data_IF_689156840124
#
_entry.id   IF_689156840124
#
_cell.length_a   1.000
_cell.length_b   1.000
_cell.length_c   1.000
_cell.angle_alpha   90.00
_cell.angle_beta   90.00
_cell.angle_gamma   90.00
#
_symmetry.space_group_name_H-M   'P 1'
#
loop_
_entity.id
_entity.type
_entity.pdbx_description
1 polymer ?
#
# COMPACT_ATOMS: atom_id res chain seq x y z
N UNK A 1 -14.29 12.08 -6.81
CA UNK A 1 -15.01 11.90 -7.60
C UNK A 1 -15.60 13.45 -7.26
N UNK A 2 -15.55 14.48 -6.40
CA UNK A 2 -16.19 15.75 -7.17
C UNK A 2 -14.81 16.69 -8.03
N UNK A 3 -13.80 15.94 -8.41
CA UNK A 3 -12.78 16.72 -8.95
C UNK A 3 -13.28 16.04 -10.32
N UNK A 4 -13.66 15.31 -10.72
CA UNK A 4 -14.50 14.36 -11.92
C UNK A 4 -15.52 15.37 -12.09
N UNK A 5 -16.21 15.70 -11.79
CA UNK A 5 -17.66 16.41 -11.90
C UNK A 5 -17.62 18.09 -11.82
N UNK A 6 -16.90 18.37 -11.47
CA UNK A 6 -16.70 19.99 -10.48
C UNK A 6 -16.25 20.62 -11.88
N UNK A 7 -17.03 21.40 -12.26
CA UNK A 7 -16.58 22.29 -13.33
C UNK A 7 -16.09 22.93 -13.03
N UNK A 8 -15.69 23.89 -11.92
CA UNK A 8 -15.50 24.69 -10.94
C UNK A 8 -13.98 24.79 -10.71
N UNK A 9 -13.51 23.69 -11.04
CA UNK A 9 -11.44 23.24 -10.74
C UNK A 9 -10.67 24.55 -11.09
N UNK A 10 -10.81 24.84 -12.31
CA UNK A 10 -10.53 26.20 -13.11
C UNK A 10 -10.39 27.03 -11.97
N UNK A 11 -11.77 27.58 -11.75
CA UNK A 11 -11.62 28.73 -10.41
C UNK A 11 -10.56 28.38 -9.33
N UNK A 12 -9.90 27.88 -9.30
CA UNK A 12 -9.20 27.41 -7.57
C UNK A 12 -7.42 27.58 -7.92
N UNK A 13 -7.57 28.66 -7.84
CA UNK A 13 -6.12 28.49 -7.58
C UNK A 13 -5.26 29.31 -6.26
N UNK A 14 -4.12 28.70 -6.24
CA UNK A 14 -2.99 28.54 -5.17
C UNK A 14 -2.94 30.56 -5.69
N UNK A 15 -3.54 31.76 -4.45
CA UNK A 15 -3.67 33.15 -4.75
C UNK A 15 -4.56 33.68 -5.73
N UNK A 16 -5.96 33.35 -5.59
CA UNK A 16 -7.08 34.17 -6.30
C UNK A 16 -7.83 34.14 -4.97
N UNK A 17 -7.62 35.39 -4.38
CA UNK A 17 -8.74 36.19 -3.34
C UNK A 17 -10.67 35.90 -4.40
N UNK A 18 -10.71 35.97 -5.50
CA UNK A 18 -11.88 35.78 -6.48
C UNK A 18 -12.31 35.03 -7.18
N UNK A 19 -12.69 34.35 -7.46
CA UNK A 19 -12.92 33.10 -8.48
C UNK A 19 -13.51 33.82 -9.93
N UNK A 20 -13.06 33.37 -10.96
CA UNK A 20 -13.40 33.45 -12.56
C UNK A 20 -14.57 33.06 -12.60
N UNK A 21 -15.15 33.64 -14.17
CA UNK A 21 -16.19 32.91 -14.66
C UNK A 21 -15.87 31.33 -15.34
N UNK A 22 -17.06 30.84 -14.65
CA UNK A 22 -17.15 29.46 -14.78
C UNK A 22 -17.52 29.22 -16.12
N UNK A 23 -16.86 28.15 -16.93
CA UNK A 23 -17.23 27.32 -18.09
C UNK A 23 -17.47 26.16 -17.82
N UNK A 24 -18.61 25.36 -18.05
CA UNK A 24 -19.29 24.12 -17.67
C UNK A 24 -18.85 23.30 -19.18
N UNK A 25 -18.05 22.10 -19.30
CA UNK A 25 -17.80 21.25 -20.17
C UNK A 25 -18.43 20.28 -20.18
N UNK A 26 -19.47 19.60 -21.37
CA UNK A 26 -19.74 18.61 -21.46
C UNK A 26 -19.18 17.85 -22.67
N UNK A 27 -19.34 16.91 -22.48
CA UNK A 27 -19.32 15.50 -23.83
C UNK A 27 -17.79 15.04 -23.44
N UNK A 28 -17.68 14.78 -22.07
CA UNK A 28 -16.05 14.16 -21.59
C UNK A 28 -16.04 12.96 -21.71
N UNK A 29 -15.85 11.89 -22.35
CA UNK A 29 -16.26 10.89 -22.04
C UNK A 29 -14.66 9.63 -21.48
N UNK A 30 -13.65 10.62 -21.34
CA UNK A 30 -12.61 9.72 -20.82
C UNK A 30 -11.50 10.56 -20.21
N UNK A 31 -10.92 10.07 -19.21
CA UNK A 31 -10.03 10.83 -18.78
C UNK A 31 -9.21 11.73 -19.34
N UNK A 32 -8.24 11.08 -21.19
CA UNK A 32 -7.93 11.86 -21.63
C UNK A 32 -8.58 13.08 -22.49
N UNK A 33 -9.83 12.72 -22.72
CA UNK A 33 -10.79 13.78 -23.35
C UNK A 33 -11.12 15.17 -22.07
N UNK A 34 -10.98 14.70 -21.02
CA UNK A 34 -11.01 15.98 -20.19
C UNK A 34 -9.64 16.23 -19.97
N UNK A 35 -8.56 15.89 -19.83
CA UNK A 35 -7.03 16.76 -19.93
C UNK A 35 -7.11 17.72 -21.38
N UNK A 36 -7.66 17.07 -22.43
CA UNK A 36 -7.28 17.98 -23.39
C UNK A 36 -8.62 19.01 -23.55
N UNK A 37 -9.23 18.99 -22.99
CA UNK A 37 -10.56 19.84 -23.23
C UNK A 37 -10.33 20.84 -21.65
N UNK A 38 -9.72 20.62 -20.65
CA UNK A 38 -8.93 21.44 -19.88
C UNK A 38 -7.72 22.44 -20.66
N UNK A 39 -7.03 21.66 -21.20
CA UNK A 39 -5.78 22.56 -22.44
C UNK A 39 -6.50 23.26 -23.34
N UNK A 40 -7.75 23.12 -23.87
CA UNK A 40 -8.07 23.67 -25.16
C UNK A 40 -8.93 24.80 -24.69
N UNK A 41 -9.76 24.93 -23.61
CA UNK A 41 -10.45 25.40 -22.90
C UNK A 41 -9.84 26.99 -22.04
N UNK A 42 -8.89 26.62 -21.71
CA UNK A 42 -7.69 27.28 -20.73
C UNK A 42 -6.98 28.11 -22.04
N UNK A 43 -6.58 27.63 -23.44
CA UNK A 43 -6.11 28.40 -24.41
C UNK A 43 -7.41 29.47 -24.86
N UNK A 44 -8.39 29.35 -25.17
CA UNK A 44 -8.92 29.89 -25.51
C UNK A 44 -9.94 31.03 -24.99
N UNK A 45 -9.98 30.73 -23.35
CA UNK A 45 -10.13 31.70 -22.19
C UNK A 45 -8.49 32.96 -22.38
N UNK A 46 -7.40 32.35 -22.59
CA UNK A 46 -6.12 33.19 -22.68
C UNK A 46 -6.62 34.08 -23.94
N UNK A 47 -6.80 33.33 -25.22
CA UNK A 47 -7.01 34.07 -26.36
C UNK A 47 -8.25 35.20 -25.95
N UNK A 48 -9.60 35.14 -25.52
CA UNK A 48 -10.43 36.17 -25.46
C UNK A 48 -9.81 37.39 -24.56
N UNK A 49 -9.34 36.63 -23.56
CA UNK A 49 -8.63 38.00 -22.38
C UNK A 49 -7.30 38.35 -23.48
N UNK A 50 -6.83 38.08 -24.11
CA UNK A 50 -5.93 39.15 -24.71
C UNK A 50 -6.43 40.24 -25.73
N UNK A 51 -7.90 39.67 -26.41
CA UNK A 51 -8.45 40.52 -27.56
C UNK A 51 -8.92 41.24 -26.37
N UNK A 52 -8.72 41.48 -25.32
CA UNK A 52 -9.88 42.43 -24.93
C UNK A 52 -11.36 41.94 -24.47
N UNK A 53 -11.93 40.61 -24.59
CA UNK A 53 -12.50 40.26 -24.52
C UNK A 53 -12.78 39.41 -23.18
N UNK A 54 -14.23 40.06 -22.59
CA UNK A 54 -14.05 38.91 -21.10
C UNK A 54 -15.26 37.39 -21.35
N UNK A 55 -14.43 36.62 -20.39
CA UNK A 55 -15.03 35.38 -20.74
C UNK A 55 -16.47 35.20 -20.17
N UNK A 56 -17.22 34.29 -20.85
CA UNK A 56 -18.69 34.52 -20.77
C UNK A 56 -18.92 33.26 -19.76
N UNK A 57 -20.04 33.31 -18.94
CA UNK A 57 -20.39 31.93 -18.44
C UNK A 57 -21.43 30.97 -19.01
N UNK A 58 -21.02 29.56 -19.59
CA UNK A 58 -21.24 29.15 -20.70
C UNK A 58 -21.26 27.54 -20.56
N UNK A 59 -22.70 26.89 -21.52
CA UNK A 59 -22.01 25.77 -21.32
C UNK A 59 -21.05 25.21 -22.73
N UNK A 60 -20.30 24.63 -22.97
CA UNK A 60 -19.81 24.16 -24.21
C UNK A 60 -19.78 22.51 -24.03
N UNK A 61 -19.62 22.01 -25.55
CA UNK A 61 -19.49 21.27 -25.56
C UNK A 61 -18.36 20.43 -26.07
N UNK A 62 -17.14 19.42 -26.11
CA UNK A 62 -16.07 19.03 -26.38
C UNK A 62 -16.23 18.37 -27.62
N UNK A 63 -15.42 18.48 -28.53
CA UNK A 63 -15.43 17.80 -29.75
C UNK A 63 -13.64 17.05 -29.98
N UNK A 64 -13.54 15.59 -29.36
CA UNK A 64 -12.49 14.74 -29.53
C UNK A 64 -11.56 14.99 -31.07
N UNK A 65 -12.19 15.10 -31.86
CA UNK A 65 -12.22 14.85 -33.02
C UNK A 65 -11.06 16.05 -33.75
N UNK A 66 -11.82 17.38 -33.23
CA UNK A 66 -11.75 18.66 -33.87
C UNK A 66 -10.79 19.50 -32.53
N UNK A 67 -10.20 18.57 -31.18
CA UNK A 67 -10.11 19.15 -30.29
C UNK A 67 -10.49 20.99 -30.07
N UNK A 68 -11.51 20.69 -29.80
CA UNK A 68 -12.13 22.05 -29.77
C UNK A 68 -13.16 22.10 -29.15
N UNK A 69 -14.06 23.13 -28.22
CA UNK A 69 -15.26 23.00 -27.96
C UNK A 69 -16.09 24.55 -28.62
N UNK A 70 -17.05 24.13 -28.39
CA UNK A 70 -18.13 24.86 -29.08
C UNK A 70 -19.35 25.42 -28.02
N UNK A 71 -19.95 27.16 -27.91
CA UNK A 71 -21.24 26.80 -27.08
C UNK A 71 -22.60 26.25 -27.17
N UNK A 72 -23.22 25.42 -26.41
CA UNK A 72 -24.16 25.08 -26.77
C UNK A 72 -25.18 26.11 -26.13
N UNK A 73 -25.18 26.64 -24.92
CA UNK A 73 -26.33 27.47 -24.37
C UNK A 73 -25.35 28.75 -23.09
N UNK A 74 -25.94 29.67 -23.23
CA UNK A 74 -25.53 30.68 -22.18
C UNK A 74 -26.71 30.70 -20.86
N UNK A 75 -25.81 30.36 -19.64
CA UNK A 75 -26.96 30.48 -18.23
C UNK A 75 -26.78 32.07 -17.88
N UNK A 76 -27.33 32.62 -18.08
CA UNK A 76 -27.46 33.98 -17.92
C UNK A 76 -28.11 34.47 -16.20
N UNK A 77 -28.77 33.79 -15.51
CA UNK A 77 -29.01 33.34 -14.31
C UNK A 77 -29.28 32.40 -13.83
N UNK A 78 -28.76 32.01 -12.34
CA UNK A 78 -29.39 31.32 -11.88
C UNK A 78 -31.28 31.21 -11.11
N UNK A 79 -31.58 32.36 -11.71
CA UNK A 79 -32.95 32.56 -12.00
C UNK A 79 -33.63 30.99 -12.55
N UNK A 80 -33.40 30.58 -14.03
CA UNK A 80 -33.97 29.51 -14.63
C UNK A 80 -33.86 28.16 -13.78
N UNK A 81 -33.11 27.91 -12.79
CA UNK A 81 -33.11 26.91 -12.05
C UNK A 81 -34.31 26.81 -10.91
N UNK A 82 -34.94 27.78 -10.75
CA UNK A 82 -36.17 27.98 -10.16
C UNK A 82 -35.93 27.48 -8.43
N UNK A 83 -34.81 27.75 -7.90
CA UNK A 83 -34.56 27.22 -6.26
C UNK A 83 -35.34 27.71 -6.00
N UNK A 84 -36.20 27.22 -5.23
CA UNK A 84 -37.62 27.43 -4.08
C UNK A 84 -37.52 26.15 -3.35
N UNK A 85 -37.59 26.17 -1.71
CA UNK A 85 -38.02 25.14 -0.83
C UNK A 85 -39.33 24.45 -1.72
N UNK A 86 -38.77 23.05 -1.52
CA UNK A 86 -39.82 21.89 -1.96
C UNK A 86 -41.17 22.19 -0.61
N UNK A 87 -42.33 22.27 -1.37
CA UNK A 87 -43.58 22.62 -0.58
C UNK A 87 -43.85 20.67 0.44
N UNK A 88 -43.48 20.30 -0.35
CA UNK A 88 -43.65 18.66 0.15
C UNK A 88 -42.49 18.13 1.29
N UNK A 89 -41.59 18.75 1.46
CA UNK A 89 -40.62 18.53 2.31
C UNK A 89 -40.31 19.45 3.65
N UNK A 90 -40.23 18.69 4.14
CA UNK A 90 -40.39 19.34 5.53
C UNK A 90 -38.87 19.84 5.95
N UNK A 91 -38.49 20.90 6.92
CA UNK A 91 -37.28 21.17 7.16
C UNK A 91 -36.38 19.95 8.07
N UNK A 92 -35.49 19.64 7.29
CA UNK A 92 -34.50 18.93 8.22
C UNK A 92 -33.57 19.79 9.59
N UNK A 93 -33.75 19.18 10.26
CA UNK A 93 -33.02 20.27 11.71
C UNK A 93 -32.27 19.04 12.27
N UNK A 94 -31.06 19.63 12.04
CA UNK A 94 -30.10 19.03 12.76
C UNK A 94 -29.59 19.41 13.93
N UNK A 95 -29.99 19.06 15.09
CA UNK A 95 -29.20 19.23 16.22
C UNK A 95 -27.86 19.35 16.86
N UNK A 96 -26.88 20.35 17.67
CA UNK A 96 -26.15 19.76 18.06
C UNK A 96 -25.78 18.13 19.11
N UNK A 97 -26.98 18.20 19.53
CA UNK A 97 -26.71 16.64 20.14
C UNK A 97 -26.57 15.72 19.30
N UNK A 98 -27.13 15.66 18.18
CA UNK A 98 -27.24 14.38 16.96
C UNK A 98 -25.68 14.53 16.29
N UNK A 99 -25.13 16.08 16.24
CA UNK A 99 -23.81 16.03 15.37
C UNK A 99 -23.20 15.67 16.53
N UNK A 100 -23.37 15.56 17.77
CA UNK A 100 -21.91 15.25 18.89
C UNK A 100 -22.22 14.09 18.83
N UNK A 101 -23.35 13.17 18.92
CA UNK A 101 -23.02 11.75 18.62
C UNK A 101 -23.15 10.87 17.35
N UNK A 102 -23.13 11.59 16.06
CA UNK A 102 -21.98 11.01 15.16
C UNK A 102 -20.90 11.48 15.10
N UNK A 103 -20.12 12.40 15.66
CA UNK A 103 -18.55 12.80 16.01
C UNK A 103 -18.46 11.89 16.42
N UNK A 104 -19.01 11.43 18.00
CA UNK A 104 -18.52 10.20 18.87
C UNK A 104 -17.91 9.01 18.63
N UNK A 105 -18.83 8.89 17.01
CA UNK A 105 -19.45 7.43 16.78
C UNK A 105 -18.22 7.51 15.55
N UNK A 106 -17.57 8.48 15.11
CA UNK A 106 -16.59 8.46 13.58
C UNK A 106 -15.49 7.49 13.73
N UNK A 107 -15.16 6.54 13.07
CA UNK A 107 -13.57 6.36 13.34
C UNK A 107 -12.81 7.39 12.41
N UNK A 108 -11.58 7.07 13.17
CA UNK A 108 -10.53 7.55 12.83
C UNK A 108 -10.47 7.72 10.87
N UNK A 109 -10.28 8.80 10.44
CA UNK A 109 -10.09 8.34 8.81
C UNK A 109 -8.81 8.72 8.49
N UNK A 110 -8.57 8.03 6.79
CA UNK A 110 -7.49 7.77 6.52
C UNK A 110 -6.23 8.75 7.14
N UNK A 111 -6.88 10.11 6.89
CA UNK A 111 -5.56 11.05 6.85
C UNK A 111 -5.34 10.97 8.21
N UNK A 112 -5.74 11.04 9.25
CA UNK A 112 -5.25 11.23 10.63
C UNK A 112 -4.56 9.44 10.77
N UNK A 113 -4.85 8.63 10.10
CA UNK A 113 -3.95 7.14 10.42
C UNK A 113 -2.91 7.84 10.20
N UNK A 114 -3.29 8.34 8.49
CA UNK A 114 -1.49 8.81 8.07
C UNK A 114 -0.47 9.50 8.99
N UNK A 115 -0.95 10.52 9.77
CA UNK A 115 -0.16 11.25 10.24
C UNK A 115 -0.05 10.43 11.56
N UNK A 116 -0.51 9.43 12.36
CA UNK A 116 -0.39 8.65 13.52
C UNK A 116 0.64 7.54 12.77
N UNK A 117 0.49 6.86 12.04
CA UNK A 117 1.41 5.81 11.07
C UNK A 117 2.34 6.09 11.46
N UNK A 118 3.12 7.66 10.62
CA UNK A 118 4.42 8.28 10.72
C UNK A 118 4.74 8.68 12.24
N UNK A 119 4.37 9.17 12.60
CA UNK A 119 4.50 9.79 14.43
C UNK A 119 4.86 8.76 15.13
N UNK A 120 3.98 7.89 15.48
CA UNK A 120 3.67 6.99 16.43
C UNK A 120 4.58 5.42 16.31
N UNK A 121 4.33 5.16 14.68
CA UNK A 121 4.60 3.69 14.12
C UNK A 121 6.21 4.08 13.43
N UNK A 122 6.36 5.22 13.02
CA UNK A 122 7.59 5.79 12.75
C UNK A 122 7.67 4.75 10.96
N UNK A 123 6.73 4.92 10.51
CA UNK A 123 6.04 4.19 8.90
C UNK A 123 6.64 5.07 7.99
N UNK A 124 7.14 4.14 6.85
CA UNK A 124 7.19 5.53 5.72
C UNK A 124 6.40 6.17 5.05
N UNK A 125 6.22 7.01 4.32
CA UNK A 125 5.17 7.71 4.15
C UNK A 125 4.57 6.94 2.82
N UNK A 126 5.37 6.12 1.83
CA UNK A 126 5.06 4.99 0.97
C UNK A 126 4.10 3.92 1.24
N UNK A 127 4.91 3.51 2.77
CA UNK A 127 3.90 1.92 3.54
C UNK A 127 2.82 2.65 4.21
N UNK A 128 2.56 3.88 4.58
CA UNK A 128 1.48 4.38 5.22
C UNK A 128 0.30 4.49 4.29
N UNK A 129 0.72 4.57 3.31
CA UNK A 129 -0.11 5.49 2.06
C UNK A 129 -0.96 4.56 1.06
N UNK A 130 0.00 3.41 0.98
CA UNK A 130 -0.68 2.00 0.77
C UNK A 130 -1.16 0.94 1.84
N UNK A 131 -0.91 0.84 3.33
CA UNK A 131 -1.82 0.71 4.68
C UNK A 131 -3.31 0.84 4.27
N UNK A 132 -3.08 2.23 4.56
CA UNK A 132 -3.96 3.32 4.54
C UNK A 132 -5.32 3.11 3.45
N UNK A 133 -4.62 2.36 2.50
CA UNK A 133 -5.66 2.97 1.06
C UNK A 133 -6.92 1.56 1.34
N UNK A 134 -6.89 0.71 1.51
CA UNK A 134 -7.95 0.18 2.36
C UNK A 134 -7.86 -0.15 3.26
N UNK A 135 -9.34 -0.54 3.86
CA UNK A 135 -10.21 -0.20 5.43
C UNK A 135 -9.28 -1.58 6.23
N UNK A 136 -9.23 -3.17 4.89
CA UNK A 136 -9.22 -4.12 6.14
C UNK A 136 -7.60 -4.02 6.30
N UNK A 137 -6.33 -3.50 5.40
CA UNK A 137 -5.20 -3.42 5.37
C UNK A 137 -4.61 -2.56 6.46
N UNK A 138 -5.42 -1.23 7.01
CA UNK A 138 -5.68 -0.67 8.13
C UNK A 138 -5.91 -1.60 9.28
N UNK A 139 -6.76 -1.93 9.33
CA UNK A 139 -7.40 -2.50 10.25
C UNK A 139 -6.88 -4.14 10.81
N UNK A 140 -5.52 -4.54 9.92
CA UNK A 140 -5.10 -5.65 9.52
C UNK A 140 -3.58 -5.35 10.54
N UNK A 141 -3.62 -4.40 9.94
CA UNK A 141 -1.90 -3.32 10.75
C UNK A 141 -1.97 -2.83 11.98
N UNK A 142 -2.79 -2.32 12.26
CA UNK A 142 -2.92 -1.48 13.47
C UNK A 142 -3.67 -3.25 15.08
N UNK A 143 -4.11 -4.17 14.58
CA UNK A 143 -4.42 -5.14 15.24
C UNK A 143 -3.18 -6.10 15.80
N UNK A 144 -2.67 -6.44 14.07
CA UNK A 144 -1.46 -7.52 14.58
C UNK A 144 -0.23 -6.26 15.40
N UNK A 145 -0.40 -5.09 14.89
CA UNK A 145 0.74 -4.13 15.93
C UNK A 145 0.06 -3.89 17.29
N UNK A 146 -0.72 -4.00 17.84
CA UNK A 146 -1.44 -3.88 19.27
C UNK A 146 -1.13 -5.46 19.57
N UNK A 147 -1.02 -6.87 19.12
CA UNK A 147 -0.84 -7.81 19.60
C UNK A 147 1.24 -7.96 19.75
N UNK A 148 1.66 -7.23 18.79
CA UNK A 148 2.65 -7.92 18.61
C UNK A 148 4.11 -6.49 18.73
N UNK A 149 3.27 -5.72 19.02
CA UNK A 149 4.22 -4.51 19.34
C UNK A 149 5.19 -4.35 18.15
N UNK A 150 5.40 -4.39 17.44
CA UNK A 150 6.47 -4.09 16.40
C UNK A 150 5.86 -3.44 14.83
N UNK A 151 5.70 -2.54 14.53
CA UNK A 151 4.90 -1.63 13.80
C UNK A 151 5.62 -2.27 12.73
N UNK A 152 6.72 -1.67 12.56
CA UNK A 152 7.60 -2.05 11.36
C UNK A 152 8.09 -3.30 10.22
N UNK A 153 8.09 -4.16 11.37
CA UNK A 153 8.33 -6.18 11.06
C UNK A 153 6.40 -6.28 10.51
N UNK A 154 5.27 -5.91 10.93
CA UNK A 154 4.26 -5.92 10.63
C UNK A 154 4.32 -5.19 9.30
N UNK A 155 4.46 -3.89 8.83
CA UNK A 155 4.18 -3.13 7.80
C UNK A 155 5.30 -3.64 6.74
N UNK A 156 6.18 -4.48 6.96
CA UNK A 156 7.01 -5.48 6.14
C UNK A 156 6.37 -6.70 5.92
N UNK A 157 5.81 -7.56 6.75
CA UNK A 157 5.11 -8.56 5.94
C UNK A 157 4.16 -8.18 5.41
N UNK A 158 3.28 -6.69 5.42
CA UNK A 158 1.97 -6.34 4.78
C UNK A 158 2.60 -5.84 3.53
N UNK A 159 3.84 -5.32 3.57
CA UNK A 159 3.73 -4.49 2.33
C UNK A 159 4.62 -5.61 0.97
N UNK A 160 5.76 -6.60 1.90
CA UNK A 160 6.26 -7.28 0.91
C UNK A 160 5.17 -8.85 0.64
N UNK A 161 5.15 -9.30 1.66
CA UNK A 161 4.25 -10.70 1.37
C UNK A 161 3.10 -10.52 0.89
N UNK A 162 2.49 -9.95 2.05
CA UNK A 162 1.01 -10.19 1.65
C UNK A 162 0.72 -9.80 0.34
N UNK A 163 1.38 -8.07 0.30
CA UNK A 163 1.19 -7.78 -1.59
C UNK A 163 1.49 -8.86 -2.83
N UNK A 164 2.57 -9.72 -2.61
CA UNK A 164 3.31 -10.51 -3.43
C UNK A 164 2.16 -11.35 -3.72
N UNK A 165 1.35 -12.06 -2.63
CA UNK A 165 0.12 -13.04 -2.51
C UNK A 165 -0.83 -12.34 -3.01
N UNK A 166 -1.27 -11.52 -2.59
CA UNK A 166 -2.27 -10.48 -3.23
C UNK A 166 -2.36 -10.89 -4.94
N UNK A 167 -1.44 -10.25 -5.47
CA UNK A 167 -1.24 -10.20 -6.61
C UNK A 167 -0.98 -11.64 -7.90
N UNK A 168 -0.35 -12.39 -7.00
CA UNK A 168 -0.34 -13.91 -7.28
C UNK A 168 -2.10 -14.82 -7.43
N UNK A 169 -2.60 -14.23 -6.37
CA UNK A 169 -3.90 -14.76 -6.49
C UNK A 169 -5.06 -13.90 -6.98
N UNK A 170 -4.37 -12.96 -7.57
CA UNK A 170 -5.64 -11.67 -8.28
C UNK A 170 -6.63 -11.50 -7.06
N UNK A 171 -6.27 -11.31 -5.38
CA UNK A 171 -7.37 -11.05 -5.06
C UNK A 171 -6.86 -9.69 -4.73
N UNK A 172 -8.28 -8.63 -3.84
CA UNK A 172 -8.26 -7.52 -3.12
C UNK A 172 -8.24 -7.51 -1.29
N UNK A 173 -7.69 -6.21 -1.25
CA UNK A 173 -7.37 -6.23 0.23
C UNK A 173 -8.99 -7.02 0.86
N UNK A 174 -10.06 -6.74 0.44
CA UNK A 174 -11.03 -6.62 1.02
C UNK A 174 -11.04 -8.74 1.00
N UNK A 175 -10.46 -9.48 0.52
CA UNK A 175 -10.25 -10.80 0.36
C UNK A 175 -9.76 -11.43 1.31
N UNK A 176 -8.69 -10.77 2.09
CA UNK A 176 -7.81 -11.28 3.00
C UNK A 176 -8.40 -11.41 3.89
N UNK A 177 -8.32 -13.07 4.51
CA UNK A 177 -8.96 -14.13 5.84
C UNK A 177 -8.24 -13.91 7.02
N UNK A 178 -7.22 -14.06 6.59
CA UNK A 178 -6.14 -14.55 8.08
C UNK A 178 -6.43 -13.86 9.16
N UNK A 179 -5.96 -13.87 10.08
CA UNK A 179 -6.39 -13.59 11.64
C UNK A 179 -4.86 -12.53 12.05
N UNK A 180 -4.90 -11.47 12.51
CA UNK A 180 -3.88 -10.72 13.07
C UNK A 180 -3.22 -11.48 14.09
N UNK A 181 -3.26 -12.46 14.31
CA UNK A 181 -3.43 -13.15 15.57
C UNK A 181 -2.23 -13.81 15.02
N UNK A 182 -2.33 -14.65 14.07
CA UNK A 182 -1.64 -15.88 13.11
C UNK A 182 -0.06 -14.91 13.13
N UNK A 183 -0.80 -13.47 11.96
CA UNK A 183 0.02 -13.15 11.81
C UNK A 183 1.99 -12.04 12.39
N UNK A 184 1.01 -12.03 14.29
CA UNK A 184 1.56 -11.44 15.25
C UNK A 184 2.85 -13.01 15.56
N UNK A 185 2.09 -13.88 15.63
CA UNK A 185 2.52 -15.38 16.06
C UNK A 185 3.87 -15.25 14.85
N UNK A 186 3.40 -15.72 14.13
CA UNK A 186 4.64 -15.70 13.35
C UNK A 186 5.91 -14.58 13.28
N UNK A 187 5.21 -13.52 13.14
CA UNK A 187 6.50 -12.39 13.71
C UNK A 187 7.33 -12.68 14.65
N UNK A 188 6.57 -12.94 15.70
CA UNK A 188 7.53 -13.36 17.17
C UNK A 188 7.92 -14.33 16.82
N UNK A 189 7.61 -15.95 16.27
CA UNK A 189 8.89 -17.17 16.04
C UNK A 189 9.63 -16.66 15.36
N UNK A 190 9.49 -15.93 13.80
CA UNK A 190 10.98 -15.41 12.81
C UNK A 190 11.79 -14.19 13.62
N UNK A 191 11.19 -13.35 14.57
CA UNK A 191 12.09 -12.60 15.56
C UNK A 191 12.92 -13.17 16.70
N UNK A 192 12.37 -14.22 16.80
CA UNK A 192 12.74 -15.32 17.77
C UNK A 192 13.80 -16.21 18.02
N UNK A 193 14.39 -16.39 16.34
CA UNK A 193 14.64 -17.25 15.54
C UNK A 193 14.54 -18.47 15.78
N UNK A 194 13.43 -18.96 16.47
CA UNK A 194 12.29 -20.10 15.68
C UNK A 194 12.41 -20.73 14.60
N UNK A 195 12.20 -20.06 13.91
CA UNK A 195 12.29 -19.77 12.65
C UNK A 195 12.91 -18.99 11.20
N UNK A 196 13.79 -19.40 10.60
CA UNK A 196 14.16 -18.67 9.74
C UNK A 196 13.38 -18.25 8.78
N UNK A 197 13.83 -17.02 8.29
CA UNK A 197 13.19 -16.26 7.11
C UNK A 197 12.53 -16.55 5.86
N UNK A 198 13.14 -17.93 5.72
CA UNK A 198 12.92 -18.70 4.51
C UNK A 198 11.53 -19.17 5.16
N UNK A 199 11.71 -20.24 6.17
CA UNK A 199 10.85 -20.89 6.97
C UNK A 199 9.18 -20.08 7.02
N UNK A 200 9.99 -18.93 7.62
CA UNK A 200 8.32 -17.89 7.74
C UNK A 200 7.76 -17.76 6.96
N UNK A 201 8.32 -17.00 5.46
CA UNK A 201 7.42 -17.20 4.51
C UNK A 201 6.82 -18.11 4.56
N UNK A 202 7.38 -19.81 3.70
CA UNK A 202 6.29 -20.63 3.55
C UNK A 202 5.28 -21.17 4.50
N UNK A 203 5.59 -20.93 5.91
CA UNK A 203 4.55 -20.70 6.89
C UNK A 203 3.37 -19.81 6.61
N UNK A 204 4.31 -18.56 6.29
CA UNK A 204 3.32 -17.39 5.78
C UNK A 204 1.97 -17.72 4.77
N UNK A 205 3.01 -18.46 3.49
CA UNK A 205 1.90 -18.55 2.52
C UNK A 205 0.65 -19.91 2.92
N UNK A 206 0.89 -19.95 3.94
CA UNK A 206 -0.79 -21.01 4.54
C UNK A 206 -1.43 -20.41 5.54
N UNK A 207 -0.76 -19.33 6.25
CA UNK A 207 -1.69 -18.41 6.61
C UNK A 207 -2.36 -17.62 5.96
N UNK A 208 -1.75 -17.04 5.10
CA UNK A 208 -2.20 -16.47 4.38
C UNK A 208 -3.56 -17.10 3.12
N UNK A 209 -3.51 -18.50 2.60
CA UNK A 209 -4.24 -18.95 2.38
C UNK A 209 -5.59 -19.60 3.21
N UNK A 210 -5.15 -20.33 4.26
CA UNK A 210 -5.98 -20.92 5.26
C UNK A 210 -6.32 -20.73 6.66
N UNK A 211 -5.32 -19.40 7.11
CA UNK A 211 -5.16 -19.07 8.43
C UNK A 211 -4.97 -19.99 9.70
N UNK A 212 -3.96 -20.85 8.91
CA UNK A 212 -3.39 -22.16 9.77
C UNK A 212 -2.95 -20.82 11.33
N UNK A 213 -2.85 -22.02 12.28
CA UNK A 213 -1.79 -21.31 13.49
C UNK A 213 -0.49 -21.86 13.64
N UNK A 214 0.24 -20.59 13.43
CA UNK A 214 2.14 -20.81 12.65
C UNK A 214 2.46 -21.76 13.79
N UNK A 215 2.50 -21.79 14.99
CA UNK A 215 2.94 -22.48 16.12
C UNK A 215 2.77 -24.07 16.17
N UNK A 216 1.98 -24.44 15.60
CA UNK A 216 0.86 -25.75 15.44
C UNK A 216 1.98 -26.13 13.90
N UNK A 217 1.82 -25.49 13.01
CA UNK A 217 2.15 -25.81 12.19
C UNK A 217 3.87 -26.37 12.29
N UNK A 218 4.70 -24.87 12.73
CA UNK A 218 6.11 -25.31 12.94
C UNK A 218 6.29 -26.46 13.51
N UNK A 219 5.45 -26.96 14.63
CA UNK A 219 6.01 -27.82 15.58
C UNK A 219 5.46 -29.48 14.19
N UNK A 220 4.51 -29.56 13.75
CA UNK A 220 4.26 -30.52 13.35
C UNK A 220 4.97 -30.87 12.23
N UNK A 221 5.39 -30.10 11.45
CA UNK A 221 6.56 -30.33 10.24
C UNK A 221 7.79 -30.34 10.55
N UNK A 222 8.10 -29.88 12.16
CA UNK A 222 9.01 -29.83 12.73
C UNK A 222 10.17 -28.66 12.08
N UNK A 223 9.85 -27.78 11.70
CA UNK A 223 10.29 -26.93 10.88
C UNK A 223 11.35 -25.42 11.76
N UNK A 224 11.04 -26.12 13.19
CA UNK A 224 11.99 -25.28 13.88
C UNK A 224 13.81 -24.86 13.61
N UNK A 225 14.19 -24.46 14.08
CA UNK A 225 15.83 -24.05 13.57
C UNK A 225 16.26 -24.58 14.03
N UNK A 226 17.47 -25.69 13.55
CA UNK A 226 18.18 -26.35 14.09
C UNK A 226 19.41 -25.06 14.58
N UNK A 227 19.75 -25.18 15.81
CA UNK A 227 20.47 -24.33 16.62
C UNK A 227 21.41 -25.34 17.10
N UNK A 228 21.40 -26.60 17.23
CA UNK A 228 22.47 -27.83 17.76
C UNK A 228 23.89 -27.60 16.88
N UNK A 229 24.74 -26.68 17.41
CA UNK A 229 26.06 -26.15 17.09
C UNK A 229 27.07 -27.76 16.59
N UNK A 230 26.59 -28.58 17.51
CA UNK A 230 27.23 -30.08 17.31
C UNK A 230 27.03 -30.66 15.98
N UNK A 231 25.77 -30.78 15.60
CA UNK A 231 24.67 -31.27 13.99
C UNK A 231 25.40 -30.52 12.87
N UNK A 232 25.54 -29.32 13.39
CA UNK A 232 25.08 -28.16 12.32
C UNK A 232 27.12 -28.22 12.29
N UNK A 233 28.14 -28.30 12.79
CA UNK A 233 29.75 -28.37 12.64
C UNK A 233 29.88 -29.74 11.64
N UNK A 234 29.39 -30.74 12.26
CA UNK A 234 29.74 -32.41 11.56
C UNK A 234 28.88 -32.15 10.28
N UNK A 235 27.98 -31.43 9.85
CA UNK A 235 27.00 -31.32 8.54
C UNK A 235 28.01 -30.21 7.84
N UNK A 236 28.92 -29.42 8.38
CA UNK A 236 29.58 -27.98 7.57
C UNK A 236 31.03 -28.70 7.55
N UNK A 237 31.43 -29.94 8.06
CA UNK A 237 32.81 -30.67 8.00
C UNK A 237 33.03 -31.46 7.24
N UNK A 238 31.52 -32.24 6.68
CA UNK A 238 31.36 -32.85 5.51
C UNK A 238 31.09 -32.22 4.04
N UNK A 239 30.31 -31.21 4.08
CA UNK A 239 30.64 -30.13 3.01
C UNK A 239 31.73 -29.50 2.61
N UNK A 240 32.67 -29.37 4.05
CA UNK A 240 34.09 -29.13 3.32
C UNK A 240 34.87 -29.75 2.60
N UNK A 241 34.10 -31.36 2.80
CA UNK A 241 35.33 -32.11 2.63
C UNK A 241 35.07 -32.60 1.11
N UNK A 242 33.58 -32.41 0.83
CA UNK A 242 33.10 -32.75 -0.40
C UNK A 242 33.42 -31.78 -1.00
N UNK A 243 33.92 -30.21 -1.24
CA UNK A 243 33.78 -29.31 -1.78
C UNK A 243 35.55 -28.59 -1.85
N UNK A 244 36.56 -29.71 -1.93
CA UNK A 244 37.70 -28.85 -1.76
C UNK A 244 38.21 -28.00 -2.53
N UNK A 245 37.69 -27.22 -4.45
CA UNK A 245 37.85 -26.48 -5.08
C UNK A 245 37.19 -25.16 -4.31
N UNK A 246 35.69 -25.71 -3.62
CA UNK A 246 35.70 -23.54 -3.31
C UNK A 246 36.18 -23.46 -1.94
N UNK A 247 36.59 -24.36 -1.03
CA UNK A 247 37.76 -24.30 0.06
C UNK A 247 38.69 -23.28 -0.56
N UNK A 248 39.71 -24.29 -1.61
CA UNK A 248 40.69 -23.67 -2.48
C UNK A 248 40.27 -22.21 -3.15
N UNK A 249 39.33 -21.79 -3.27
CA UNK A 249 39.84 -20.93 -3.78
C UNK A 249 38.79 -19.88 -2.94
N UNK A 250 38.27 -20.12 -1.87
CA UNK A 250 38.33 -18.97 -0.78
C UNK A 250 39.66 -18.52 0.15
N UNK A 251 40.36 -19.68 0.38
CA UNK A 251 42.07 -19.65 0.65
C UNK A 251 42.45 -18.63 -0.69
N UNK A 252 42.13 -18.83 -1.72
CA UNK A 252 43.10 -17.76 -2.34
C UNK A 252 42.26 -16.28 -3.06
N UNK A 253 41.22 -16.30 -1.64
CA UNK A 253 40.61 -14.44 -1.71
C UNK A 253 39.62 -14.31 -2.25
N UNK A 254 39.21 -15.75 -3.19
CA UNK A 254 37.68 -15.59 -3.57
C UNK A 254 36.31 -15.56 -2.26
N UNK A 255 35.95 -14.12 -1.80
CA UNK A 255 34.97 -14.63 -0.59
C UNK A 255 33.68 -14.97 -1.13
N UNK A 256 33.46 -14.98 -2.62
CA UNK A 256 31.81 -15.73 -2.65
C UNK A 256 31.85 -16.92 -2.89
N UNK A 257 33.58 -18.02 -2.50
CA UNK A 257 33.03 -19.25 -2.26
C UNK A 257 32.42 -19.93 -0.87
N UNK A 258 32.26 -19.03 0.10
CA UNK A 258 32.03 -19.03 1.49
C UNK A 258 30.36 -19.02 1.10
N UNK A 259 30.17 -18.18 0.62
CA UNK A 259 28.83 -18.26 0.33
C UNK A 259 28.04 -19.28 -0.46
N UNK A 260 28.76 -20.02 -1.39
CA UNK A 260 28.72 -21.11 -2.35
C UNK A 260 28.38 -22.71 -0.91
N UNK A 261 29.12 -22.79 -0.04
CA UNK A 261 29.48 -23.78 0.99
C UNK A 261 28.37 -23.36 1.85
N UNK A 262 27.59 -21.55 2.24
CA UNK A 262 26.64 -21.93 2.92
C UNK A 262 25.64 -22.06 2.24
N UNK A 263 25.31 -21.94 1.11
CA UNK A 263 24.12 -22.73 0.35
C UNK A 263 24.16 -24.30 0.17
N UNK A 264 25.03 -25.25 -0.18
CA UNK A 264 25.23 -26.71 0.35
C UNK A 264 25.00 -26.84 1.42
N UNK A 265 25.43 -26.29 2.90
CA UNK A 265 25.02 -26.15 4.03
C UNK A 265 23.20 -26.42 4.48
N UNK A 266 23.09 -25.57 4.20
CA UNK A 266 21.31 -25.06 4.06
C UNK A 266 20.73 -25.87 3.27
N UNK A 267 20.76 -26.19 2.02
CA UNK A 267 20.54 -27.55 1.02
C UNK A 267 20.46 -28.67 1.96
N UNK A 268 21.63 -29.08 2.86
CA UNK A 268 22.05 -30.64 3.28
C UNK A 268 20.73 -30.10 4.67
N UNK A 269 20.56 -29.49 5.29
CA UNK A 269 20.25 -29.30 6.40
C UNK A 269 18.31 -28.89 6.17
N UNK A 270 18.05 -28.52 4.98
CA UNK A 270 16.66 -28.39 4.31
C UNK A 270 16.25 -27.52 4.63
N UNK A 271 16.92 -26.33 4.76
CA UNK A 271 16.98 -24.99 5.22
C UNK A 271 16.59 -24.28 6.20
N UNK A 272 16.64 -25.49 7.27
CA UNK A 272 16.14 -25.22 8.82
C UNK A 272 17.63 -24.62 9.93
N UNK A 273 18.72 -25.07 9.37
CA UNK A 273 19.95 -24.57 9.83
C UNK A 273 20.13 -22.34 9.89
N UNK A 274 20.23 -22.16 11.22
CA UNK A 274 20.53 -20.65 10.99
C UNK A 274 21.83 -20.11 10.31
N UNK A 275 21.63 -19.58 8.98
CA UNK A 275 22.33 -18.90 8.33
C UNK A 275 23.21 -18.17 8.94
N UNK A 276 23.46 -17.10 9.70
CA UNK A 276 24.54 -16.73 10.84
C UNK A 276 25.67 -17.89 11.16
N UNK A 277 24.42 -18.58 12.10
CA UNK A 277 25.63 -19.69 12.61
C UNK A 277 26.59 -20.21 11.27
N UNK A 278 25.80 -21.05 10.30
CA UNK A 278 26.35 -21.67 9.19
C UNK A 278 27.44 -20.67 8.68
N UNK A 279 27.18 -19.73 9.01
CA UNK A 279 28.51 -18.28 8.34
C UNK A 279 29.85 -18.13 9.34
N UNK A 280 29.33 -18.42 10.39
CA UNK A 280 30.01 -18.37 11.83
C UNK A 280 30.97 -19.84 11.45
N UNK A 281 30.51 -20.64 11.79
CA UNK A 281 31.31 -22.06 11.98
C UNK A 281 32.20 -22.77 10.66
N UNK A 282 31.54 -21.70 9.30
CA UNK A 282 32.19 -22.59 8.17
C UNK A 282 33.76 -21.07 8.57
N UNK A 283 33.49 -19.95 8.88
CA UNK A 283 34.60 -19.18 9.19
C UNK A 283 35.72 -19.77 10.07
N UNK A 284 35.55 -20.10 10.69
CA UNK A 284 36.24 -20.91 12.29
C UNK A 284 36.65 -22.10 11.78
N UNK A 285 36.22 -22.71 10.42
CA UNK A 285 36.61 -24.35 9.84
C UNK A 285 37.90 -24.16 8.75
N UNK A 286 37.24 -23.17 8.33
CA UNK A 286 37.61 -22.81 6.85
C UNK A 286 39.27 -21.18 7.32
#
# INVERSE_FOLDING_TARGET
RDCLLSRGLGDVYKRQDKLGTRTEMKNLNSFKAIAHAIEGERERQIELLEMGRPVIQETRRWDDNKESSHAMRSKEDAQDYRYFPEPDLVPIIISDEWLAAIKARQPELRTAKLIRYKKDFDIPDYDAQIITSAKKMADLFEATTAICKKPKKVSNWLMVETMRLMKEHEMEAEDLKFSPEHLAKLIDLADAGTINSSVAKEVFEQIFMEDIDPEKYVEEHGLKTVNDEGALRSTIEKIIADNPQSVEDYHNGKEKAIGFLVGQTMKAMKGKANPGMVNQILKELL
#
